data_IF_327126960500
#
_entry.id   IF_327126960500
#
_cell.length_a   1.000
_cell.length_b   1.000
_cell.length_c   1.000
_cell.angle_alpha   90.00
_cell.angle_beta   90.00
_cell.angle_gamma   90.00
#
_symmetry.space_group_name_H-M   'P 1'
#
loop_
_entity.id
_entity.type
_entity.pdbx_description
1 polymer ?
#
# COMPACT_ATOMS: atom_id res chain seq x y z
N UNK A 1 -48.16 65.70 20.25
CA UNK A 1 -47.18 65.57 20.86
C UNK A 1 -46.69 65.08 22.06
N UNK A 2 -46.56 63.49 21.96
CA UNK A 2 -44.82 63.02 22.59
C UNK A 2 -45.31 62.38 23.60
N UNK A 3 -44.84 60.93 23.54
CA UNK A 3 -43.83 59.89 23.58
C UNK A 3 -43.51 59.72 24.81
N UNK A 4 -43.71 58.77 25.90
CA UNK A 4 -43.28 57.37 26.37
C UNK A 4 -42.14 57.14 26.74
N UNK A 5 -41.81 56.84 28.44
CA UNK A 5 -41.63 55.04 28.51
C UNK A 5 -41.20 54.86 29.88
N UNK A 6 -41.20 53.49 30.36
CA UNK A 6 -41.35 52.60 31.47
C UNK A 6 -40.39 52.56 32.22
N UNK A 7 -40.83 52.14 33.58
CA UNK A 7 -39.28 51.67 34.91
C UNK A 7 -39.61 50.13 34.29
N UNK A 8 -38.39 49.60 35.28
CA UNK A 8 -37.45 48.56 35.39
C UNK A 8 -38.38 47.65 36.31
N UNK A 9 -38.16 46.16 36.14
CA UNK A 9 -38.97 45.23 36.91
C UNK A 9 -37.65 44.42 37.81
N UNK A 10 -38.29 44.31 39.23
CA UNK A 10 -37.77 43.44 40.12
C UNK A 10 -37.15 41.86 40.08
N UNK A 11 -36.76 41.26 40.68
CA UNK A 11 -36.06 40.36 41.01
C UNK A 11 -36.95 39.00 42.02
N UNK A 12 -37.40 38.05 41.97
CA UNK A 12 -37.51 36.74 42.34
C UNK A 12 -38.05 35.75 41.70
N UNK A 13 -37.67 34.60 41.72
CA UNK A 13 -38.25 33.28 41.61
C UNK A 13 -37.46 32.30 40.51
N UNK A 14 -36.35 31.75 41.82
CA UNK A 14 -35.62 30.64 41.14
C UNK A 14 -36.30 29.35 40.96
N UNK A 15 -36.76 29.01 40.20
CA UNK A 15 -38.02 27.41 39.74
C UNK A 15 -36.83 26.48 39.15
N UNK A 16 -37.11 25.66 39.77
CA UNK A 16 -36.33 24.66 39.00
C UNK A 16 -36.87 24.27 37.45
N UNK A 17 -36.26 24.44 36.25
CA UNK A 17 -36.35 23.76 34.91
C UNK A 17 -35.77 22.76 34.74
N UNK A 18 -35.79 21.36 35.00
CA UNK A 18 -34.87 19.85 34.39
C UNK A 18 -34.97 20.25 33.00
N UNK A 19 -33.72 20.41 32.13
CA UNK A 19 -33.93 20.40 30.91
C UNK A 19 -33.71 18.85 30.36
N UNK A 20 -34.87 18.56 29.63
CA UNK A 20 -34.74 17.07 29.22
C UNK A 20 -33.62 16.55 28.52
N UNK A 21 -32.70 17.37 28.13
CA UNK A 21 -31.56 17.21 27.19
C UNK A 21 -30.51 16.06 27.67
N UNK A 22 -30.33 15.71 29.10
CA UNK A 22 -29.19 15.00 29.47
C UNK A 22 -29.33 13.75 29.83
N UNK A 23 -30.18 13.05 28.79
CA UNK A 23 -29.81 11.45 29.00
C UNK A 23 -28.53 10.96 28.41
N UNK A 24 -27.24 10.58 29.77
CA UNK A 24 -26.03 10.10 29.44
C UNK A 24 -26.69 8.70 28.58
N UNK A 25 -25.77 8.83 27.80
CA UNK A 25 -26.00 7.95 26.44
C UNK A 25 -25.68 6.24 27.38
N UNK A 26 -26.09 5.56 27.44
CA UNK A 26 -25.48 4.17 27.64
C UNK A 26 -23.91 3.90 27.21
N UNK A 27 -22.87 3.68 28.06
CA UNK A 27 -21.55 3.71 27.48
C UNK A 27 -21.65 2.35 27.49
N UNK A 28 -21.33 2.23 26.59
CA UNK A 28 -21.23 0.65 25.51
C UNK A 28 -20.47 -0.03 26.00
N UNK A 29 -21.02 -1.33 26.66
CA UNK A 29 -19.46 -2.24 27.38
C UNK A 29 -18.60 -3.02 26.30
N UNK A 30 -17.49 -1.97 26.37
CA UNK A 30 -16.27 -2.93 25.68
C UNK A 30 -16.41 -4.03 25.53
N UNK A 31 -16.92 -4.81 24.61
CA UNK A 31 -16.85 -6.41 24.68
C UNK A 31 -15.38 -6.61 24.06
N UNK A 32 -14.89 -7.54 24.82
CA UNK A 32 -13.65 -8.13 23.86
C UNK A 32 -13.58 -8.61 23.31
N UNK A 33 -13.44 -7.82 22.26
CA UNK A 33 -13.29 -8.37 20.65
C UNK A 33 -11.76 -9.04 20.49
N UNK A 34 -11.24 -9.27 19.16
CA UNK A 34 -9.98 -9.69 19.03
C UNK A 34 -9.05 -8.20 18.92
N UNK A 35 -7.87 -7.95 19.62
CA UNK A 35 -7.09 -7.12 19.09
C UNK A 35 -6.77 -6.86 18.11
N UNK A 36 -6.96 -5.11 17.72
CA UNK A 36 -6.46 -4.88 16.55
C UNK A 36 -5.09 -5.13 15.91
N UNK A 37 -5.36 -5.64 14.13
CA UNK A 37 -3.95 -5.97 13.49
C UNK A 37 -2.75 -5.52 14.08
N UNK A 38 -2.92 -3.89 14.50
CA UNK A 38 -1.92 -3.32 15.11
C UNK A 38 -1.50 -3.80 16.37
N UNK A 39 -2.22 -3.80 17.42
CA UNK A 39 -1.87 -4.52 18.39
C UNK A 39 -1.49 -5.49 19.00
N UNK A 40 -2.13 -6.53 17.88
CA UNK A 40 -0.99 -7.92 17.70
C UNK A 40 0.39 -7.76 17.40
N UNK A 41 0.34 -6.99 15.68
CA UNK A 41 1.77 -6.58 15.59
C UNK A 41 2.92 -6.46 16.55
N UNK A 42 2.70 -4.97 17.29
CA UNK A 42 2.98 -4.43 18.50
C UNK A 42 3.68 -5.11 19.65
N UNK A 43 2.55 -6.31 19.57
CA UNK A 43 2.55 -7.36 20.70
C UNK A 43 3.90 -8.45 20.34
N UNK A 44 3.51 -8.96 18.94
CA UNK A 44 4.47 -9.63 18.68
C UNK A 44 5.60 -9.27 18.74
N UNK A 45 6.17 -7.98 18.00
CA UNK A 45 7.01 -7.29 17.54
C UNK A 45 7.80 -6.97 19.35
N UNK A 46 7.50 -6.47 20.45
CA UNK A 46 7.75 -6.62 21.40
C UNK A 46 8.24 -7.80 22.24
N UNK A 47 7.41 -9.25 21.88
CA UNK A 47 7.80 -10.43 22.55
C UNK A 47 9.15 -10.61 21.91
N UNK A 48 8.71 -10.50 20.56
CA UNK A 48 10.09 -11.12 19.64
C UNK A 48 11.50 -10.44 19.93
N UNK A 49 11.30 -8.81 20.36
CA UNK A 49 12.35 -7.80 20.70
C UNK A 49 13.27 -8.74 22.17
N UNK A 50 11.84 -8.67 23.31
CA UNK A 50 12.39 -9.39 24.81
C UNK A 50 13.03 -10.82 24.35
N UNK A 51 12.62 -11.64 23.66
CA UNK A 51 12.65 -12.93 23.12
C UNK A 51 14.14 -12.83 22.68
N UNK A 52 14.57 -11.75 21.72
CA UNK A 52 16.14 -12.20 21.32
C UNK A 52 17.25 -11.52 22.38
N UNK A 53 16.71 -11.17 22.99
CA UNK A 53 17.85 -10.72 24.20
C UNK A 53 18.33 -12.20 24.91
N UNK A 54 17.69 -13.02 24.79
CA UNK A 54 17.38 -14.54 25.73
C UNK A 54 18.25 -15.43 25.46
N UNK A 55 18.08 -15.45 23.40
CA UNK A 55 18.11 -16.84 22.64
C UNK A 55 19.53 -16.53 22.45
N UNK A 56 20.25 -17.46 22.60
CA UNK A 56 21.72 -17.78 22.65
C UNK A 56 22.13 -17.78 20.54
N UNK A 57 23.05 -16.78 20.55
CA UNK A 57 23.48 -16.47 19.30
C UNK A 57 24.10 -18.18 18.69
N UNK A 58 23.76 -18.39 17.33
CA UNK A 58 23.70 -19.22 16.84
C UNK A 58 24.05 -19.03 15.04
N UNK A 59 24.82 -19.79 14.45
CA UNK A 59 24.95 -19.86 12.86
C UNK A 59 24.83 -21.73 12.34
N UNK A 60 24.08 -21.20 11.07
CA UNK A 60 24.28 -22.78 10.36
C UNK A 60 25.96 -22.23 9.58
N UNK A 61 26.19 -23.36 9.40
CA UNK A 61 27.52 -23.65 7.78
C UNK A 61 26.55 -23.11 6.68
N UNK A 62 27.05 -22.74 6.07
CA UNK A 62 26.89 -21.94 4.28
C UNK A 62 27.71 -22.73 3.50
N UNK A 63 27.14 -23.34 2.70
CA UNK A 63 27.67 -24.24 1.05
C UNK A 63 28.11 -22.97 -0.03
N UNK A 64 28.66 -23.30 -1.11
CA UNK A 64 29.06 -22.37 -2.10
C UNK A 64 28.04 -21.66 -2.49
N UNK A 65 26.79 -21.28 -2.02
CA UNK A 65 25.95 -20.30 -2.52
C UNK A 65 24.94 -19.52 -1.53
N UNK A 66 26.23 -19.84 -0.30
CA UNK A 66 25.72 -18.74 0.51
C UNK A 66 24.51 -19.12 1.40
N UNK A 67 24.03 -20.54 1.49
CA UNK A 67 22.81 -20.74 1.36
C UNK A 67 23.32 -21.92 2.23
N UNK A 68 21.90 -21.87 3.74
CA UNK A 68 22.41 -22.62 5.06
C UNK A 68 22.06 -24.30 5.09
N UNK A 69 23.33 -24.84 5.38
CA UNK A 69 23.57 -26.30 5.55
C UNK A 69 22.38 -27.01 6.67
N UNK A 70 20.82 -28.15 6.25
CA UNK A 70 20.12 -28.18 7.33
C UNK A 70 21.13 -29.14 8.12
N UNK A 71 20.57 -29.02 9.51
CA UNK A 71 21.38 -29.38 10.24
C UNK A 71 22.63 -28.71 11.09
N UNK A 72 23.62 -28.49 10.40
CA UNK A 72 24.65 -27.78 11.02
C UNK A 72 24.36 -26.54 11.77
N UNK A 73 23.72 -26.30 12.81
CA UNK A 73 23.34 -25.28 13.67
C UNK A 73 24.25 -25.61 14.45
N UNK A 74 25.04 -24.82 15.07
CA UNK A 74 25.84 -24.24 16.36
C UNK A 74 25.61 -23.47 16.63
N UNK A 75 25.85 -23.09 18.08
CA UNK A 75 26.01 -22.05 19.04
C UNK A 75 27.30 -21.86 18.83
N UNK A 76 27.67 -20.03 18.98
CA UNK A 76 28.44 -19.23 18.94
C UNK A 76 28.57 -18.43 20.14
N UNK A 77 30.04 -17.78 20.65
CA UNK A 77 30.36 -17.14 21.50
C UNK A 77 29.04 -16.01 21.34
N UNK A 78 28.62 -14.70 21.93
CA UNK A 78 28.27 -14.03 22.19
C UNK A 78 29.07 -12.99 21.16
N UNK A 79 28.58 -12.48 19.68
CA UNK A 79 29.27 -11.51 18.78
C UNK A 79 29.87 -10.35 20.31
N UNK A 80 28.76 -10.06 20.64
CA UNK A 80 29.03 -8.79 21.51
C UNK A 80 29.01 -9.34 23.21
N UNK A 81 29.98 -8.47 24.29
CA UNK A 81 30.01 -8.23 25.24
C UNK A 81 28.76 -8.15 25.99
N UNK A 82 28.70 -8.11 27.32
CA UNK A 82 27.02 -7.64 28.00
C UNK A 82 26.69 -5.91 27.99
N UNK A 83 27.32 -5.38 28.17
CA UNK A 83 27.16 -3.91 27.66
C UNK A 83 26.95 -3.69 26.36
N UNK A 84 27.76 -4.20 24.83
CA UNK A 84 26.94 -4.50 23.62
C UNK A 84 26.13 -5.20 23.75
N UNK A 85 25.54 -5.95 24.60
CA UNK A 85 24.06 -6.63 24.35
C UNK A 85 22.67 -5.93 24.89
N UNK A 86 23.04 -5.22 25.87
CA UNK A 86 22.25 -4.28 25.95
C UNK A 86 21.88 -3.03 24.84
N UNK A 87 23.17 -2.55 24.84
CA UNK A 87 22.90 -1.31 23.89
C UNK A 87 22.08 -1.58 22.83
N UNK A 88 22.75 -2.93 22.10
CA UNK A 88 22.03 -3.10 20.76
C UNK A 88 20.67 -3.75 20.93
N UNK A 89 20.18 -4.57 22.54
CA UNK A 89 18.81 -4.44 22.55
C UNK A 89 18.17 -3.35 22.45
N UNK A 90 18.46 -2.28 22.88
CA UNK A 90 18.05 -1.09 23.08
C UNK A 90 17.77 -0.14 21.61
N UNK A 91 18.77 -0.42 20.90
CA UNK A 91 19.30 -0.08 19.74
C UNK A 91 18.48 -0.52 18.91
N UNK A 92 17.93 -1.96 18.56
CA UNK A 92 17.50 -2.99 17.48
C UNK A 92 15.60 -1.84 16.90
N UNK A 93 15.16 -1.45 17.65
CA UNK A 93 14.15 -0.58 17.40
C UNK A 93 14.57 0.37 15.88
N UNK A 94 15.29 1.02 16.72
CA UNK A 94 16.11 2.21 15.74
C UNK A 94 17.03 1.47 14.05
N UNK A 95 17.72 0.48 14.85
CA UNK A 95 18.53 -0.45 13.86
C UNK A 95 17.84 -1.22 12.85
N UNK A 96 16.46 -1.08 13.06
CA UNK A 96 15.14 -2.17 12.69
C UNK A 96 14.49 -0.67 11.28
N UNK A 97 14.59 0.41 11.96
CA UNK A 97 13.99 1.94 10.76
C UNK A 97 15.03 1.77 9.64
N UNK A 98 16.60 2.42 10.28
CA UNK A 98 17.64 2.69 9.58
C UNK A 98 18.66 2.16 9.72
N UNK A 99 18.81 1.12 10.39
CA UNK A 99 20.18 0.57 10.40
C UNK A 99 20.90 0.29 9.15
N UNK A 100 22.65 -0.01 8.87
CA UNK A 100 23.05 -0.51 8.15
C UNK A 100 23.45 -1.90 8.09
N UNK A 101 23.49 -2.77 7.71
CA UNK A 101 24.17 -4.22 7.90
C UNK A 101 25.97 -4.05 6.93
N UNK A 102 26.55 -4.48 8.35
CA UNK A 102 28.05 -4.87 7.91
C UNK A 102 28.45 -5.69 7.45
N UNK A 103 29.19 -6.39 5.74
CA UNK A 103 28.79 -7.35 5.34
C UNK A 103 29.76 -8.47 6.40
N UNK A 104 30.63 -7.64 6.75
CA UNK A 104 31.87 -8.70 7.26
C UNK A 104 31.42 -9.28 8.16
N UNK A 105 30.68 -8.75 9.33
CA UNK A 105 30.27 -9.18 10.59
C UNK A 105 28.89 -9.12 10.47
N UNK A 106 28.32 -8.87 9.42
CA UNK A 106 26.35 -8.96 9.55
C UNK A 106 25.42 -8.66 10.84
N UNK A 107 26.63 -7.43 11.57
CA UNK A 107 25.97 -6.46 12.61
C UNK A 107 24.93 -5.33 12.00
N UNK A 108 24.00 -4.95 12.66
CA UNK A 108 23.28 -3.84 11.88
C UNK A 108 23.30 -2.66 13.02
N UNK A 109 23.66 -1.77 12.53
CA UNK A 109 24.46 -0.28 13.29
C UNK A 109 23.65 0.87 12.70
N UNK A 110 23.81 2.17 13.16
CA UNK A 110 23.33 3.27 12.57
C UNK A 110 24.27 3.78 11.73
N UNK A 111 25.95 3.43 12.77
CA UNK A 111 26.88 4.25 12.12
C UNK A 111 28.11 2.84 11.14
N UNK A 112 27.62 1.98 10.79
CA UNK A 112 28.46 0.77 9.77
C UNK A 112 28.09 0.97 8.76
N UNK A 113 29.54 0.54 7.78
CA UNK A 113 29.67 0.89 6.57
C UNK A 113 29.08 -0.90 6.12
N UNK A 114 28.11 -0.51 5.34
CA UNK A 114 27.69 -1.76 4.12
C UNK A 114 26.13 -1.53 3.67
N UNK A 115 25.08 -2.34 3.66
CA UNK A 115 24.18 -2.17 2.70
C UNK A 115 22.70 -1.65 4.01
N UNK A 116 22.09 -1.16 3.19
CA UNK A 116 20.56 -0.26 3.80
C UNK A 116 20.11 -1.49 4.60
N UNK A 117 19.48 -1.58 5.60
CA UNK A 117 18.70 -2.56 6.64
C UNK A 117 17.42 -1.74 7.14
N UNK A 118 16.16 -2.36 7.42
CA UNK A 118 15.44 -2.13 7.77
C UNK A 118 14.28 -1.47 6.82
N UNK A 119 13.41 -0.67 7.38
CA UNK A 119 11.99 -0.08 6.82
C UNK A 119 12.30 1.41 6.16
N UNK A 120 13.05 1.70 6.42
CA UNK A 120 13.73 3.19 5.80
C UNK A 120 13.37 3.21 4.16
N UNK A 121 13.62 2.64 3.17
CA UNK A 121 13.32 2.29 1.98
C UNK A 121 11.96 2.44 1.36
N UNK A 122 11.15 1.90 2.45
CA UNK A 122 9.75 1.84 1.97
C UNK A 122 8.99 3.02 2.88
N UNK A 123 9.93 3.35 3.68
CA UNK A 123 9.43 4.79 4.62
C UNK A 123 9.33 6.03 3.34
N UNK A 124 11.04 6.37 2.76
CA UNK A 124 11.49 7.58 1.59
C UNK A 124 10.30 6.99 1.05
N UNK A 125 10.06 5.93 0.47
CA UNK A 125 8.80 5.77 -1.01
C UNK A 125 7.56 6.38 -0.65
N UNK A 126 7.36 5.54 0.22
CA UNK A 126 6.26 6.20 0.98
C UNK A 126 5.73 7.65 0.75
N UNK A 127 6.92 8.57 1.53
CA UNK A 127 6.78 9.71 1.63
C UNK A 127 7.33 10.69 0.22
N UNK A 128 8.04 9.81 -0.44
CA UNK A 128 7.91 10.45 -1.79
C UNK A 128 6.27 10.59 -2.52
N UNK A 129 5.46 9.63 -2.42
CA UNK A 129 4.53 9.16 -3.15
C UNK A 129 3.42 10.61 -2.32
N UNK A 130 3.72 10.53 -1.19
CA UNK A 130 2.92 11.79 -0.60
C UNK A 130 2.83 12.81 -0.88
N UNK A 131 4.58 13.15 -0.97
CA UNK A 131 4.87 14.30 -1.09
C UNK A 131 4.43 15.05 -2.94
N UNK A 132 4.78 13.52 -4.11
CA UNK A 132 3.82 13.77 -4.81
C UNK A 132 2.73 14.51 -5.35
N UNK A 133 1.77 13.56 -4.50
CA UNK A 133 0.27 13.73 -4.35
C UNK A 133 -0.05 15.22 -3.43
N UNK A 134 0.88 15.62 -2.92
CA UNK A 134 0.50 17.13 -2.32
C UNK A 134 0.36 17.93 -3.23
N UNK A 135 1.92 17.97 -4.16
CA UNK A 135 1.72 19.36 -5.12
C UNK A 135 1.22 18.82 -6.44
N UNK A 136 0.41 17.57 -6.66
CA UNK A 136 -0.43 17.26 -7.72
C UNK A 136 -1.43 17.85 -7.34
N UNK A 137 -2.37 17.83 -5.92
CA UNK A 137 -3.18 17.76 -5.30
C UNK A 137 -3.53 19.73 -5.42
N UNK A 138 -2.46 20.28 -4.83
CA UNK A 138 -2.20 21.83 -5.08
C UNK A 138 -2.54 22.34 -6.22
N UNK A 139 -2.55 21.68 -7.42
CA UNK A 139 -2.43 22.13 -8.37
C UNK A 139 -3.93 22.51 -9.07
N UNK A 140 -4.91 21.84 -8.67
CA UNK A 140 -6.22 21.24 -8.56
C UNK A 140 -6.53 20.22 -10.19
N UNK A 141 -5.74 20.40 -10.77
CA UNK A 141 -5.40 19.45 -12.12
C UNK A 141 -6.03 18.04 -11.91
N UNK A 142 -6.00 17.44 -11.28
CA UNK A 142 -6.08 16.22 -10.65
C UNK A 142 -7.60 15.97 -10.17
N UNK A 143 -8.30 17.12 -9.09
CA UNK A 143 -9.69 17.65 -9.15
C UNK A 143 -10.62 17.25 -10.51
N UNK A 144 -10.00 18.58 -11.52
CA UNK A 144 -10.79 18.41 -12.52
C UNK A 144 -10.47 17.59 -13.48
N UNK A 145 -9.86 16.46 -13.58
CA UNK A 145 -9.31 15.11 -14.46
C UNK A 145 -10.32 14.00 -14.16
N UNK A 146 -10.10 14.33 -12.05
CA UNK A 146 -11.25 13.09 -11.66
C UNK A 146 -12.63 13.49 -12.42
N UNK A 147 -12.95 14.44 -11.91
CA UNK A 147 -14.53 14.79 -12.18
C UNK A 147 -14.87 14.74 -14.02
N UNK A 148 -13.40 15.17 -14.94
CA UNK A 148 -13.68 14.10 -16.57
C UNK A 148 -13.99 12.90 -16.62
N UNK A 149 -13.14 11.97 -15.65
CA UNK A 149 -13.13 10.59 -15.96
C UNK A 149 -14.01 10.05 -15.30
N UNK A 150 -15.18 10.76 -13.69
CA UNK A 150 -16.33 10.24 -13.30
C UNK A 150 -17.41 10.58 -14.43
N UNK A 151 -17.55 11.68 -14.91
CA UNK A 151 -18.73 12.04 -16.02
C UNK A 151 -18.54 11.34 -17.12
N UNK A 152 -17.32 10.90 -17.74
CA UNK A 152 -17.09 9.98 -19.08
C UNK A 152 -17.97 8.66 -18.47
N UNK A 153 -17.36 8.45 -17.62
CA UNK A 153 -17.35 6.75 -17.09
C UNK A 153 -18.54 6.41 -15.83
N UNK A 154 -19.26 7.40 -15.91
CA UNK A 154 -20.41 7.39 -14.73
C UNK A 154 -21.68 6.46 -15.22
N UNK A 155 -21.52 5.95 -16.21
CA UNK A 155 -22.71 5.32 -16.85
C UNK A 155 -21.63 4.12 -16.80
N UNK A 156 -20.34 3.64 -17.00
CA UNK A 156 -19.49 2.57 -16.99
C UNK A 156 -18.79 2.06 -15.99
N UNK A 157 -18.85 2.86 -14.82
CA UNK A 157 -18.48 2.44 -13.36
C UNK A 157 -18.53 1.03 -13.47
N UNK A 158 -19.13 -0.12 -13.83
CA UNK A 158 -19.12 -1.60 -13.49
C UNK A 158 -17.35 -1.99 -14.77
N UNK A 159 -17.54 -1.40 -15.86
CA UNK A 159 -16.73 -1.41 -16.52
C UNK A 159 -15.17 -1.76 -15.61
N UNK A 160 -15.38 0.26 -15.28
CA UNK A 160 -14.14 0.70 -14.96
C UNK A 160 -13.61 -0.20 -13.58
N UNK A 161 -14.13 -0.74 -12.96
CA UNK A 161 -13.67 -1.83 -11.66
C UNK A 161 -13.30 -3.48 -12.24
N UNK A 162 -14.04 -3.55 -13.29
CA UNK A 162 -13.04 -5.10 -13.65
C UNK A 162 -12.13 -4.48 -14.27
N UNK A 163 -11.98 -3.54 -15.15
CA UNK A 163 -10.93 -3.17 -15.83
C UNK A 163 -9.03 -2.82 -15.26
N UNK A 164 -9.73 -2.22 -13.58
CA UNK A 164 -8.87 -1.55 -12.89
C UNK A 164 -8.55 -2.95 -12.04
N UNK A 165 -9.19 -3.88 -11.84
CA UNK A 165 -9.28 -5.13 -11.05
C UNK A 165 -8.07 -6.23 -11.84
N UNK A 166 -8.37 -6.08 -12.98
CA UNK A 166 -7.81 -7.09 -13.76
C UNK A 166 -6.04 -6.85 -13.74
N UNK A 167 -6.39 -5.42 -13.85
CA UNK A 167 -4.71 -4.57 -13.80
C UNK A 167 -4.70 -5.25 -12.61
N UNK A 168 -4.38 -4.65 -11.65
CA UNK A 168 -3.82 -4.88 -10.41
C UNK A 168 -4.04 -6.33 -10.01
N UNK A 169 -4.74 -6.95 -10.25
CA UNK A 169 -4.93 -8.26 -10.23
C UNK A 169 -3.17 -9.11 -10.91
N UNK A 170 -3.07 -8.74 -12.07
CA UNK A 170 -2.20 -8.93 -13.07
C UNK A 170 -0.75 -8.37 -12.51
N UNK A 171 -0.70 -7.56 -12.23
CA UNK A 171 0.20 -6.35 -11.50
C UNK A 171 0.24 -7.48 -9.57
N UNK A 172 -0.52 -8.06 -9.63
CA UNK A 172 -0.16 -8.40 -8.15
C UNK A 172 0.45 -9.92 -8.32
N UNK A 173 0.52 -10.84 -9.06
CA UNK A 173 0.13 -12.01 -9.87
C UNK A 173 1.93 -12.25 -10.09
N UNK A 174 2.16 -11.06 -10.91
CA UNK A 174 3.37 -10.98 -11.51
C UNK A 174 5.04 -10.60 -10.33
N UNK A 175 4.18 -9.95 -9.57
CA UNK A 175 5.67 -9.12 -8.73
C UNK A 175 4.99 -9.30 -7.15
N UNK A 176 3.47 -9.17 -6.76
CA UNK A 176 3.30 -8.88 -5.76
C UNK A 176 2.91 -7.62 -5.26
N UNK A 177 2.35 -7.05 -6.26
CA UNK A 177 1.95 -5.20 -6.25
C UNK A 177 1.24 -5.06 -4.27
N UNK A 178 2.15 -4.31 -3.72
CA UNK A 178 1.54 -4.29 -2.11
C UNK A 178 1.77 -3.01 -2.02
N UNK A 179 3.25 -2.40 -1.78
CA UNK A 179 3.34 -1.40 -0.77
C UNK A 179 3.21 -0.05 -2.00
N UNK A 180 3.25 0.06 -3.74
CA UNK A 180 3.11 0.54 -4.52
C UNK A 180 1.40 1.19 -4.98
N UNK A 181 0.68 0.42 -3.61
CA UNK A 181 -0.90 0.99 -4.15
C UNK A 181 -1.48 1.83 -3.39
N UNK A 182 -0.36 2.80 -2.62
CA UNK A 182 -0.52 3.73 -1.28
C UNK A 182 -0.97 5.06 -2.07
N UNK A 183 -0.43 5.03 -3.45
CA UNK A 183 -0.18 6.44 -4.12
C UNK A 183 -1.39 6.02 -5.05
N UNK A 184 -2.52 4.96 -5.38
CA UNK A 184 -3.22 4.55 -6.33
C UNK A 184 -4.55 5.26 -5.08
N UNK A 185 -4.38 4.93 -3.69
CA UNK A 185 -5.37 5.49 -3.08
C UNK A 185 -5.93 6.45 -3.28
N UNK A 186 -5.08 7.87 -3.41
CA UNK A 186 -5.31 8.86 -3.49
C UNK A 186 -6.27 9.42 -4.66
N UNK A 187 -5.86 8.69 -5.94
CA UNK A 187 -6.49 9.20 -6.83
C UNK A 187 -7.80 8.33 -7.10
N UNK A 188 -8.10 6.78 -6.41
CA UNK A 188 -8.96 6.31 -6.69
C UNK A 188 -10.13 6.32 -5.75
N UNK A 189 -10.13 7.02 -4.38
CA UNK A 189 -11.01 6.98 -3.73
C UNK A 189 -12.20 8.13 -4.12
N UNK A 190 -11.29 9.49 -4.35
CA UNK A 190 -12.44 10.40 -5.38
C UNK A 190 -12.80 9.86 -6.42
N UNK A 191 -12.25 9.43 -7.22
CA UNK A 191 -13.08 8.60 -8.74
C UNK A 191 -14.00 7.48 -8.45
N UNK A 192 -13.98 7.06 -7.58
CA UNK A 192 -14.94 6.15 -6.53
C UNK A 192 -16.17 6.17 -6.27
N UNK A 193 -15.55 7.25 -4.91
CA UNK A 193 -16.75 8.27 -4.60
C UNK A 193 -17.60 9.17 -5.56
N UNK A 194 -16.84 9.37 -6.81
CA UNK A 194 -17.65 10.20 -7.25
C UNK A 194 -18.29 9.95 -8.35
N UNK A 195 -18.08 8.02 -8.71
CA UNK A 195 -18.75 7.32 -9.35
C UNK A 195 -20.13 6.80 -8.87
N UNK A 196 -20.38 7.12 -7.53
CA UNK A 196 -21.47 6.82 -5.88
C UNK A 196 -21.17 5.33 -5.49
N UNK A 197 -19.45 4.82 -4.96
CA UNK A 197 -19.34 4.04 -4.75
C UNK A 197 -18.68 4.18 -3.19
N UNK A 198 -18.92 3.52 -2.44
CA UNK A 198 -17.88 3.88 -1.40
C UNK A 198 -16.38 3.20 -1.23
N UNK A 199 -15.65 3.53 -0.21
CA UNK A 199 -14.44 3.26 -0.35
C UNK A 199 -13.86 2.09 -0.22
N UNK A 200 -15.03 1.13 0.03
CA UNK A 200 -14.64 -0.39 0.32
C UNK A 200 -14.50 -0.86 -1.09
N UNK A 201 -15.18 -0.45 -2.08
CA UNK A 201 -14.97 -0.57 -3.46
C UNK A 201 -13.67 -0.34 -3.99
N UNK A 202 -12.95 1.04 -3.69
CA UNK A 202 -11.71 1.11 -3.99
C UNK A 202 -10.42 0.02 -3.49
N UNK A 203 -10.70 0.01 -2.01
CA UNK A 203 -10.34 -1.15 -1.24
C UNK A 203 -9.75 -2.29 -2.13
N UNK A 204 -11.05 -3.01 -2.66
CA UNK A 204 -11.39 -4.21 -2.83
C UNK A 204 -10.66 -4.07 -4.18
N UNK A 205 -10.75 -3.22 -5.29
CA UNK A 205 -9.79 -2.41 -6.70
C UNK A 205 -8.56 -2.14 -6.44
N UNK A 206 -8.07 -1.44 -5.28
CA UNK A 206 -6.75 -1.33 -5.40
C UNK A 206 -6.01 -2.18 -4.55
N UNK A 207 -6.24 -3.02 -3.52
CA UNK A 207 -5.11 -3.75 -2.21
C UNK A 207 -6.29 -5.09 -3.02
N UNK A 208 -7.32 -5.54 -2.59
CA UNK A 208 -8.02 -6.85 -2.79
C UNK A 208 -7.46 -7.91 -4.36
N UNK A 209 -7.58 -6.76 -5.25
CA UNK A 209 -7.28 -7.96 -6.85
C UNK A 209 -5.43 -7.80 -6.67
N UNK A 210 -4.86 -7.39 -6.38
CA UNK A 210 -3.45 -7.41 -6.52
C UNK A 210 -2.94 -8.25 -4.95
N UNK A 211 -3.10 -8.57 -4.37
CA UNK A 211 -3.88 -9.72 -3.38
C UNK A 211 -3.93 -10.66 -3.66
N UNK A 212 -5.23 -11.08 -4.47
CA UNK A 212 -5.84 -11.95 -4.93
C UNK A 212 -5.51 -12.84 -6.34
N UNK A 213 -4.24 -11.81 -7.08
CA UNK A 213 -3.59 -11.96 -7.98
C UNK A 213 -2.53 -12.83 -7.28
N UNK A 214 -1.74 -12.47 -6.46
CA UNK A 214 -0.58 -12.85 -5.84
C UNK A 214 -1.18 -14.81 -5.24
N UNK A 215 -2.58 -14.68 -4.80
CA UNK A 215 -2.42 -16.27 -4.87
C UNK A 215 -2.29 -17.20 -5.80
N UNK A 216 -2.65 -16.58 -7.12
CA UNK A 216 -2.59 -17.40 -8.31
C UNK A 216 -1.25 -17.00 -9.28
N UNK A 217 -0.07 -16.68 -8.39
CA UNK A 217 1.03 -15.94 -8.65
C UNK A 217 1.55 -16.81 -10.21
N UNK A 218 1.84 -16.09 -11.12
CA UNK A 218 2.48 -16.43 -12.50
C UNK A 218 3.84 -16.70 -12.36
N UNK A 219 3.99 -15.43 -12.32
CA UNK A 219 5.88 -15.37 -12.79
C UNK A 219 6.91 -14.45 -11.33
N UNK A 220 5.80 -14.45 -10.16
CA UNK A 220 6.93 -13.87 -8.83
C UNK A 220 8.09 -14.16 -9.31
N UNK A 221 9.25 -13.71 -8.76
CA UNK A 221 10.58 -14.08 -9.00
C UNK A 221 10.74 -14.45 -7.05
N UNK A 222 9.97 -13.62 -6.41
CA UNK A 222 10.27 -13.18 -5.38
C UNK A 222 9.44 -14.46 -4.57
N UNK A 223 8.46 -14.90 -4.88
CA UNK A 223 7.43 -15.92 -4.47
C UNK A 223 7.52 -17.09 -4.91
N UNK A 224 7.39 -17.38 -6.33
CA UNK A 224 7.43 -18.33 -7.17
C UNK A 224 8.32 -18.90 -7.64
N UNK A 225 9.77 -17.62 -7.92
CA UNK A 225 10.58 -18.02 -8.10
C UNK A 225 12.11 -18.87 -6.81
N UNK A 226 11.70 -17.99 -5.74
CA UNK A 226 12.33 -18.65 -4.62
C UNK A 226 11.51 -19.92 -4.53
N UNK A 227 9.91 -20.31 -4.43
CA UNK A 227 9.85 -21.83 -4.12
C UNK A 227 9.98 -22.93 -5.20
N UNK A 228 10.16 -22.34 -6.21
CA UNK A 228 10.46 -22.93 -7.28
C UNK A 228 11.99 -23.65 -7.49
N UNK A 229 12.85 -22.78 -7.20
CA UNK A 229 14.24 -22.85 -6.84
C UNK A 229 14.63 -24.23 -5.88
N UNK A 230 14.15 -23.50 -4.05
CA UNK A 230 14.27 -24.51 -3.26
C UNK A 230 13.56 -25.43 -3.79
N UNK A 231 12.46 -26.07 -4.34
CA UNK A 231 11.88 -27.48 -4.63
C UNK A 231 12.84 -27.86 -5.84
N UNK A 232 13.89 -27.52 -6.49
CA UNK A 232 14.24 -28.04 -7.54
C UNK A 232 14.16 -28.34 -8.97
N UNK A 233 12.32 -27.25 -9.12
CA UNK A 233 11.61 -26.93 -10.48
C UNK A 233 11.76 -25.93 -10.95
N UNK A 234 11.66 -25.74 -11.95
CA UNK A 234 11.20 -24.30 -13.24
C UNK A 234 9.87 -23.71 -12.57
N UNK A 235 10.13 -22.41 -12.96
CA UNK A 235 8.98 -21.75 -12.75
C UNK A 235 7.97 -21.61 -13.31
N UNK A 236 7.84 -22.70 -14.84
CA UNK A 236 6.92 -22.88 -15.59
C UNK A 236 6.17 -24.24 -14.59
N UNK A 237 6.56 -25.34 -14.27
CA UNK A 237 6.24 -26.12 -13.71
C UNK A 237 4.90 -25.62 -12.76
N UNK A 238 3.61 -26.18 -12.71
CA UNK A 238 2.52 -25.74 -11.98
C UNK A 238 1.63 -24.68 -13.22
N UNK A 239 2.46 -23.40 -13.78
CA UNK A 239 1.84 -22.76 -14.65
C UNK A 239 0.50 -22.55 -14.92
N UNK A 240 -0.26 -23.92 -15.15
CA UNK A 240 -1.60 -24.08 -16.05
C UNK A 240 -2.11 -24.06 -14.68
N UNK A 241 -1.78 -24.73 -13.41
CA UNK A 241 -2.84 -24.84 -12.70
C UNK A 241 -2.84 -23.35 -11.29
N UNK A 242 -1.83 -22.76 -11.64
CA UNK A 242 -1.70 -21.05 -11.14
C UNK A 242 -2.31 -19.97 -12.46
N UNK A 243 -2.84 -20.18 -13.25
CA UNK A 243 -3.45 -19.71 -13.78
C UNK A 243 -4.71 -20.13 -14.20
N UNK A 244 -5.15 -21.17 -13.64
CA UNK A 244 -6.51 -21.66 -13.36
C UNK A 244 -6.90 -20.83 -11.93
N UNK A 245 -6.04 -20.73 -10.74
CA UNK A 245 -6.30 -20.43 -9.97
C UNK A 245 -6.70 -18.71 -9.85
N UNK A 246 -5.52 -18.29 -10.68
CA UNK A 246 -5.58 -16.65 -10.77
C UNK A 246 -6.53 -16.55 -11.17
N UNK A 247 -7.22 -17.18 -12.56
CA UNK A 247 -8.39 -16.70 -13.31
C UNK A 247 -9.59 -16.47 -12.56
N UNK A 248 -9.81 -17.66 -11.48
CA UNK A 248 -11.38 -18.30 -10.84
C UNK A 248 -11.23 -17.19 -9.71
N UNK A 249 -9.83 -16.83 -9.19
CA UNK A 249 -10.16 -16.26 -7.67
C UNK A 249 -10.23 -14.92 -7.91
N UNK A 250 -9.40 -14.26 -8.96
CA UNK A 250 -9.59 -12.98 -9.38
C UNK A 250 -11.26 -12.75 -10.25
N UNK A 251 -11.87 -13.45 -10.90
CA UNK A 251 -13.17 -13.56 -11.28
C UNK A 251 -13.95 -13.34 -10.24
N UNK A 252 -13.79 -14.45 -8.94
CA UNK A 252 -14.63 -14.30 -8.35
C UNK A 252 -14.46 -12.98 -7.15
N UNK A 253 -12.94 -12.46 -7.36
CA UNK A 253 -13.27 -10.72 -6.71
C UNK A 253 -14.34 -10.03 -7.54
N UNK A 254 -13.43 -9.98 -8.69
CA UNK A 254 -14.42 -9.14 -9.73
C UNK A 254 -15.96 -9.16 -9.42
N UNK A 255 -16.44 -9.86 -9.32
CA UNK A 255 -18.03 -10.71 -9.47
C UNK A 255 -18.64 -9.92 -8.09
N UNK A 256 -17.62 -10.81 -6.92
CA UNK A 256 -18.20 -10.04 -5.36
C UNK A 256 -17.85 -8.63 -5.96
N UNK A 257 -17.11 -7.94 -6.30
CA UNK A 257 -16.78 -6.36 -6.02
C UNK A 257 -18.14 -5.51 -6.78
N UNK A 258 -18.49 -6.15 -7.78
CA UNK A 258 -19.74 -5.46 -9.07
C UNK A 258 -20.92 -5.64 -8.25
N UNK A 259 -21.39 -7.00 -7.69
CA UNK A 259 -22.35 -7.33 -6.81
C UNK A 259 -22.24 -6.21 -5.45
N UNK A 260 -21.58 -6.14 -4.30
CA UNK A 260 -20.90 -5.34 -4.05
C UNK A 260 -21.65 -3.76 -4.04
N UNK A 261 -20.82 -3.37 -5.28
CA UNK A 261 -20.73 -1.45 -5.64
C UNK A 261 -21.85 -1.87 -6.19
N UNK A 262 -22.81 -2.66 -6.57
CA UNK A 262 -23.95 -2.06 -6.88
C UNK A 262 -25.28 -1.85 -5.92
N UNK A 263 -25.11 -2.86 -5.17
CA UNK A 263 -25.41 -2.75 -3.87
C UNK A 263 -25.47 -1.39 -3.13
N UNK A 264 -23.93 -0.83 -3.05
CA UNK A 264 -24.01 0.57 -2.31
C UNK A 264 -24.80 1.45 -3.24
N UNK A 265 -24.20 1.82 -4.39
CA UNK A 265 -24.91 2.58 -5.46
C UNK A 265 -26.24 2.61 -5.29
N UNK A 266 -26.75 1.64 -5.21
CA UNK A 266 -28.81 1.20 -5.46
C UNK A 266 -29.26 1.91 -4.01
N UNK A 267 -28.33 1.25 -3.08
CA UNK A 267 -28.35 2.18 -1.22
C UNK A 267 -28.05 2.39 -0.07
N UNK A 268 -27.03 3.40 -0.11
CA UNK A 268 -25.98 3.93 0.46
C UNK A 268 -26.02 3.68 2.15
N UNK A 269 -26.86 3.30 2.58
CA UNK A 269 -27.23 2.66 3.77
C UNK A 269 -26.86 1.33 3.66
N UNK A 270 -26.09 0.93 2.57
CA UNK A 270 -25.54 -1.04 2.31
C UNK A 270 -23.87 -0.97 2.95
N UNK A 271 -23.74 0.48 2.74
CA UNK A 271 -22.61 0.70 2.76
C UNK A 271 -21.42 0.35 4.15
N UNK A 272 -20.38 -0.91 3.85
CA UNK A 272 -19.82 -0.90 5.13
C UNK A 272 -19.45 -0.21 6.34
N UNK A 273 -18.31 0.82 5.59
CA UNK A 273 -17.80 1.92 6.02
C UNK A 273 -18.83 3.36 6.09
N UNK A 274 -19.42 3.31 5.76
CA UNK A 274 -20.51 4.61 5.39
C UNK A 274 -20.41 5.58 4.96
N UNK A 275 -20.77 6.53 4.29
CA UNK A 275 -20.23 7.63 4.29
C UNK A 275 -20.27 8.91 4.63
N UNK A 276 -18.88 9.40 4.76
CA UNK A 276 -18.68 10.53 5.55
C UNK A 276 -19.03 11.92 5.01
N UNK A 277 -18.52 13.09 5.43
CA UNK A 277 -18.94 14.57 5.37
C UNK A 277 -18.20 14.73 3.95
N UNK A 278 -16.74 14.01 4.17
CA UNK A 278 -15.74 14.61 2.93
C UNK A 278 -16.22 13.61 1.66
N UNK A 279 -17.17 12.19 1.87
CA UNK A 279 -17.39 11.66 0.65
C UNK A 279 -18.52 12.15 -0.37
N UNK A 280 -19.23 12.92 1.03
CA UNK A 280 -20.53 13.70 0.59
C UNK A 280 -19.97 14.79 -0.45
N UNK A 281 -18.96 15.82 -0.21
CA UNK A 281 -18.66 16.82 -0.40
C UNK A 281 -17.85 16.60 -2.38
N UNK A 282 -17.26 15.05 -1.97
CA UNK A 282 -16.74 14.89 -3.64
C UNK A 282 -17.59 14.41 -4.37
N UNK A 283 -18.83 13.55 -4.14
CA UNK A 283 -20.24 12.91 -4.89
C UNK A 283 -20.71 14.35 -5.58
N UNK A 284 -21.23 15.93 -4.64
CA UNK A 284 -21.44 16.69 -5.19
C UNK A 284 -20.94 16.99 -6.38
N UNK A 285 -20.00 17.16 -6.80
CA UNK A 285 -18.88 17.43 -8.12
C UNK A 285 -19.49 17.30 -9.10
N UNK A 286 -19.98 16.28 -8.93
CA UNK A 286 -19.88 15.17 -10.41
C UNK A 286 -21.71 15.54 -11.49
N UNK A 287 -22.44 16.18 -10.69
CA UNK A 287 -23.90 16.13 -11.79
C UNK A 287 -23.83 17.40 -12.86
N UNK A 288 -22.63 18.14 -12.81
CA UNK A 288 -22.59 18.83 -14.20
C UNK A 288 -21.19 18.79 -15.24
N UNK A 289 -21.99 19.13 -15.74
CA UNK A 289 -20.66 18.95 -17.11
C UNK A 289 -19.30 19.40 -16.63
N UNK A 290 -17.89 18.82 -16.59
CA UNK A 290 -16.56 19.70 -16.51
C UNK A 290 -16.30 20.91 -17.16
N UNK A 291 -15.37 21.79 -16.58
CA UNK A 291 -14.88 22.82 -17.09
C UNK A 291 -13.99 22.21 -18.10
N UNK A 292 -13.52 22.62 -19.15
CA UNK A 292 -12.58 22.24 -20.05
C UNK A 292 -10.87 22.28 -19.36
N UNK A 293 -10.24 21.06 -19.69
CA UNK A 293 -9.24 20.95 -19.48
C UNK A 293 -8.11 22.11 -19.84
N UNK A 294 -7.12 22.66 -19.31
CA UNK A 294 -6.22 23.69 -19.93
C UNK A 294 -5.08 22.61 -19.99
N UNK A 295 -4.33 23.41 -20.61
CA UNK A 295 -2.88 23.13 -21.46
C UNK A 295 -2.65 22.32 -20.36
N UNK A 296 -2.07 23.34 -19.18
CA UNK A 296 -1.59 23.30 -17.74
C UNK A 296 -1.90 21.35 -17.07
N UNK A 297 -3.50 21.78 -17.08
CA UNK A 297 -4.09 20.18 -16.60
C UNK A 297 -3.47 19.26 -16.96
N UNK A 298 -3.62 19.11 -18.56
CA UNK A 298 -3.22 17.76 -19.26
C UNK A 298 -1.95 17.92 -18.84
N UNK A 299 -0.93 18.78 -18.98
CA UNK A 299 0.49 18.06 -18.70
C UNK A 299 0.56 17.78 -17.33
N UNK A 300 -0.13 18.10 -16.27
CA UNK A 300 0.05 17.67 -14.52
C UNK A 300 -0.65 15.94 -14.68
N UNK A 301 -1.53 16.29 -15.23
CA UNK A 301 -2.44 14.78 -15.81
C UNK A 301 -1.53 13.70 -15.73
N UNK A 302 -1.05 14.48 -17.27
CA UNK A 302 0.05 13.48 -18.23
C UNK A 302 1.18 13.24 -17.26
N UNK A 303 1.90 13.92 -16.47
CA UNK A 303 3.06 13.77 -15.98
C UNK A 303 2.26 12.24 -14.69
N UNK A 304 1.10 13.04 -14.09
CA UNK A 304 0.37 12.01 -13.04
C UNK A 304 0.71 10.29 -13.86
N UNK A 305 -0.20 10.24 -14.87
CA UNK A 305 -0.14 9.53 -15.48
C UNK A 305 0.94 8.66 -16.25
N UNK A 306 2.00 9.41 -16.38
CA UNK A 306 3.42 8.68 -17.02
C UNK A 306 4.36 8.31 -15.56
N UNK A 307 3.87 8.63 -14.66
CA UNK A 307 4.96 8.81 -13.02
C UNK A 307 3.97 7.19 -12.89
N UNK A 308 2.89 6.90 -12.68
CA UNK A 308 2.36 6.03 -12.21
C UNK A 308 2.54 4.45 -13.44
N UNK A 309 2.64 4.96 -14.93
CA UNK A 309 2.65 4.20 -15.50
C UNK A 309 4.01 3.66 -15.62
N UNK A 310 5.21 4.34 -15.61
CA UNK A 310 6.66 3.94 -15.61
C UNK A 310 6.65 3.34 -14.29
N UNK A 311 6.14 3.58 -13.04
CA UNK A 311 6.23 2.83 -12.00
C UNK A 311 6.20 1.59 -11.98
N UNK A 312 4.89 1.51 -13.03
CA UNK A 312 4.28 -0.32 -13.37
C UNK A 312 5.08 -0.80 -14.19
N UNK A 313 5.71 0.11 -15.48
CA UNK A 313 6.48 -0.49 -16.65
C UNK A 313 8.07 -1.03 -15.66
N UNK A 314 8.89 -0.60 -14.54
CA UNK A 314 10.00 -0.56 -14.22
C UNK A 314 9.79 -1.36 -13.30
N UNK A 315 9.01 -2.03 -12.72
CA UNK A 315 8.83 -3.06 -11.84
C UNK A 315 8.89 -4.55 -12.43
N UNK A 316 7.74 -4.29 -13.79
CA UNK A 316 7.99 -5.61 -14.20
C UNK A 316 9.53 -6.16 -14.65
N UNK A 317 9.36 -7.86 -14.32
CA UNK A 317 10.98 -8.37 -14.32
C UNK A 317 10.60 -8.73 -16.32
N UNK A 318 10.81 -8.00 -17.31
CA UNK A 318 10.32 -8.01 -18.61
C UNK A 318 11.27 -8.96 -18.91
N UNK A 319 12.40 -9.58 -18.65
CA UNK A 319 13.52 -10.78 -19.01
C UNK A 319 12.64 -11.79 -18.64
N UNK A 320 12.02 -12.09 -17.39
CA UNK A 320 11.50 -13.64 -16.46
C UNK A 320 10.09 -13.62 -17.43
N UNK A 321 9.56 -12.51 -17.96
CA UNK A 321 8.05 -12.44 -19.28
C UNK A 321 8.12 -12.88 -20.55
N UNK A 322 9.72 -12.93 -20.82
CA UNK A 322 9.84 -13.02 -22.33
C UNK A 322 10.71 -13.72 -22.95
N UNK A 323 10.69 -15.11 -21.46
CA UNK A 323 12.16 -16.16 -21.39
C UNK A 323 13.16 -15.74 -22.37
N UNK A 324 13.81 -14.56 -21.61
CA UNK A 324 15.20 -13.87 -21.99
C UNK A 324 16.55 -14.92 -21.47
N UNK A 325 16.39 -16.30 -21.61
CA UNK A 325 17.00 -16.93 -21.13
C UNK A 325 18.37 -16.56 -21.24
N UNK A 326 19.52 -16.69 -20.54
CA UNK A 326 21.22 -16.62 -20.71
C UNK A 326 21.74 -17.73 -19.82
N UNK A 327 22.76 -18.10 -20.06
CA UNK A 327 23.41 -19.19 -19.80
C UNK A 327 24.49 -18.77 -18.67
N UNK A 328 24.34 -18.98 -17.99
CA UNK A 328 25.26 -18.50 -16.27
C UNK A 328 26.54 -19.04 -16.76
N UNK A 329 27.75 -18.73 -17.11
CA UNK A 329 28.79 -19.43 -17.59
C UNK A 329 29.36 -19.90 -16.44
N UNK A 330 29.17 -20.07 -15.02
CA UNK A 330 29.84 -20.74 -14.07
C UNK A 330 29.35 -21.73 -13.57
N UNK A 331 27.75 -21.64 -13.67
CA UNK A 331 26.84 -22.80 -13.30
C UNK A 331 26.69 -23.67 -14.58
N UNK A 332 26.23 -23.43 -16.05
CA UNK A 332 26.01 -23.99 -16.91
C UNK A 332 24.30 -24.30 -17.14
N UNK A 333 23.86 -23.01 -15.60
CA UNK A 333 21.95 -23.11 -15.99
C UNK A 333 21.62 -21.66 -16.39
N UNK A 334 20.24 -21.96 -16.72
CA UNK A 334 19.21 -21.04 -17.75
C UNK A 334 19.07 -20.09 -16.74
N UNK A 335 19.62 -18.94 -16.82
CA UNK A 335 18.96 -17.67 -15.70
C UNK A 335 18.39 -17.06 -16.82
N UNK A 336 16.90 -16.13 -16.34
CA UNK A 336 16.82 -15.14 -17.32
C UNK A 336 17.64 -14.06 -17.19
N UNK A 337 17.83 -13.50 -18.55
CA UNK A 337 18.76 -12.15 -18.44
C UNK A 337 17.93 -10.70 -18.69
N UNK A 338 18.20 -9.69 -17.81
CA UNK A 338 17.04 -8.82 -17.87
C UNK A 338 17.23 -8.22 -19.41
N UNK A 339 16.15 -7.97 -20.21
CA UNK A 339 16.31 -7.90 -21.44
C UNK A 339 17.03 -5.90 -21.27
N UNK A 340 17.20 -5.18 -22.38
CA UNK A 340 17.89 -4.38 -22.36
C UNK A 340 17.17 -2.99 -22.19
N UNK A 341 15.96 -3.04 -22.09
CA UNK A 341 14.91 -1.91 -21.86
C UNK A 341 14.36 -2.16 -20.10
N UNK A 342 14.82 -3.52 -19.68
CA UNK A 342 14.27 -3.45 -18.12
C UNK A 342 15.37 -2.50 -17.25
N UNK A 343 14.41 -1.85 -16.59
CA UNK A 343 14.83 -1.21 -15.37
C UNK A 343 15.14 -1.56 -14.10
N UNK A 344 14.76 -2.74 -13.87
CA UNK A 344 14.89 -3.48 -12.72
C UNK A 344 14.62 -2.69 -11.24
N UNK A 345 13.79 -1.50 -11.62
CA UNK A 345 14.01 -0.37 -10.32
C UNK A 345 12.98 -0.94 -9.11
N UNK A 346 14.47 -0.59 -8.12
CA UNK A 346 13.46 -0.75 -6.57
C UNK A 346 13.22 0.58 -5.69
N UNK A 347 12.62 0.45 -4.89
CA UNK A 347 12.35 1.51 -3.78
C UNK A 347 12.96 2.74 -3.96
N UNK A 348 14.52 2.89 -4.12
CA UNK A 348 15.08 3.77 -4.29
C UNK A 348 14.88 4.97 -5.35
N UNK A 349 14.53 3.94 -6.66
CA UNK A 349 14.96 4.39 -7.97
C UNK A 349 13.19 4.88 -8.10
N UNK A 350 12.40 4.33 -7.28
CA UNK A 350 10.94 4.74 -7.38
C UNK A 350 10.80 5.83 -6.60
N UNK A 351 11.91 6.25 -5.54
CA UNK A 351 11.59 7.18 -4.12
C UNK A 351 12.31 8.80 -4.90
N UNK A 352 13.02 8.25 -5.97
CA UNK A 352 14.08 9.40 -6.82
C UNK A 352 12.69 9.88 -7.95
N UNK A 353 12.43 8.87 -8.77
CA UNK A 353 11.16 9.04 -9.52
C UNK A 353 9.97 9.96 -9.40
N UNK A 354 9.08 10.26 -7.91
CA UNK A 354 8.21 10.60 -7.29
C UNK A 354 8.92 12.18 -6.99
N UNK A 355 10.15 12.12 -6.19
CA UNK A 355 10.50 13.03 -6.12
C UNK A 355 10.80 13.91 -6.99
N UNK A 356 11.58 13.25 -8.34
CA UNK A 356 11.70 14.25 -9.61
C UNK A 356 10.39 15.12 -10.03
N UNK A 357 9.47 13.94 -10.20
CA UNK A 357 8.14 14.30 -10.73
C UNK A 357 7.13 15.47 -9.94
N UNK A 358 7.72 15.34 -8.39
CA UNK A 358 7.03 16.26 -7.98
C UNK A 358 7.67 17.72 -8.06
N UNK A 359 9.19 17.70 -8.14
CA UNK A 359 9.82 19.27 -8.96
C UNK A 359 8.75 19.33 -10.37
N UNK A 360 8.97 19.23 -11.14
CA UNK A 360 8.11 18.74 -12.77
C UNK A 360 6.86 19.48 -12.47
N UNK A 361 6.15 18.64 -12.09
CA UNK A 361 4.31 19.14 -11.35
C UNK A 361 4.21 20.63 -11.06
N UNK A 362 5.65 20.81 -9.88
CA UNK A 362 5.58 22.22 -9.25
C UNK A 362 6.39 23.28 -10.08
N UNK A 363 6.54 23.33 -10.95
CA UNK A 363 7.24 24.02 -12.34
C UNK A 363 6.10 24.29 -13.33
N UNK A 364 5.18 23.14 -13.70
CA UNK A 364 4.25 23.42 -14.53
C UNK A 364 3.10 24.06 -13.96
#
# INVERSE_FOLDING_TARGET
MSRTVRPASDRNGAGNTEDPSTQAQPREKRKRGFPAPVTILTLVLVLVWIAAFFIPSGQYALDASDSPIPGSFRNIPPPLDFDGRIRDFLLAPVNGMYGIQDPETRQVGPFNTGTMFGSIEVFLFILSIGGFMTVVFATGALDLGIHHLSYRFRERGPLLIAVLSMLFGALGSIKGWSDETLGFYAMMIPLMIALGYDRIVTVAVVTVAPFVGALGSTINPFMTGIGSSKAGVTIADGMGLRLVLFTLTLAATILYTLWYARRVKADPSKSLCGFSDDDARLSKADATPPKPLGTTDLIVIGLVFFTFGLLAFAIVPWGALLDNAAVDPLTDKTTNSPVWWELGWWLPELSALFFVMAILVGIV
#
